data_IF_770774443817
#
_entry.id   IF_770774443817
#
_cell.length_a   1.000
_cell.length_b   1.000
_cell.length_c   1.000
_cell.angle_alpha   90.00
_cell.angle_beta   90.00
_cell.angle_gamma   90.00
#
_symmetry.space_group_name_H-M   'P 1'
#
loop_
_entity.id
_entity.type
_entity.pdbx_description
1 polymer ?
#
# COMPACT_ATOMS: atom_id res chain seq x y z
N UNK A 1 7.38 12.70 -27.47
CA UNK A 1 6.37 12.75 -29.16
C UNK A 1 5.52 12.05 -29.63
N UNK A 2 4.61 11.03 -28.59
CA UNK A 2 3.65 10.90 -29.16
C UNK A 2 2.52 10.42 -28.48
N UNK A 3 2.18 12.01 -27.82
CA UNK A 3 1.18 12.83 -27.33
C UNK A 3 0.01 12.64 -28.41
N UNK A 4 0.11 13.47 -29.94
CA UNK A 4 -0.33 13.98 -30.47
C UNK A 4 -1.58 13.50 -31.14
N UNK A 5 -1.46 11.76 -31.15
CA UNK A 5 -2.04 11.00 -31.52
C UNK A 5 -3.31 10.32 -31.12
N UNK A 6 -3.44 10.39 -29.78
CA UNK A 6 -3.97 9.38 -28.60
C UNK A 6 -5.46 10.06 -28.66
N UNK A 7 -6.31 9.12 -29.12
CA UNK A 7 -7.90 9.58 -28.85
C UNK A 7 -8.16 10.41 -27.55
N UNK A 8 -9.49 10.53 -27.22
CA UNK A 8 -9.91 11.49 -25.71
C UNK A 8 -10.01 10.22 -24.74
N UNK A 9 -10.21 8.80 -25.42
CA UNK A 9 -10.83 7.74 -24.48
C UNK A 9 -9.08 7.29 -23.85
N UNK A 10 -8.49 7.28 -24.71
CA UNK A 10 -7.05 6.41 -24.28
C UNK A 10 -6.52 7.71 -23.05
N UNK A 11 -6.67 8.41 -23.60
CA UNK A 11 -5.73 9.64 -22.71
C UNK A 11 -6.74 10.04 -21.22
N UNK A 12 -8.25 9.99 -21.46
CA UNK A 12 -9.02 9.85 -19.91
C UNK A 12 -8.58 8.38 -19.16
N UNK A 13 -8.18 7.50 -19.43
CA UNK A 13 -7.72 6.13 -19.17
C UNK A 13 -6.08 6.75 -18.54
N UNK A 14 -5.35 7.08 -19.28
CA UNK A 14 -4.16 6.88 -18.34
C UNK A 14 -3.98 8.57 -17.60
N UNK A 15 -4.97 9.36 -17.56
CA UNK A 15 -4.89 10.25 -16.46
C UNK A 15 -5.39 9.61 -15.20
N UNK A 16 -6.39 8.98 -15.55
CA UNK A 16 -7.28 7.83 -14.09
C UNK A 16 -6.06 6.73 -13.75
N UNK A 17 -5.41 6.49 -14.71
CA UNK A 17 -4.07 5.68 -14.24
C UNK A 17 -2.83 6.22 -13.48
N UNK A 18 -2.55 7.33 -13.90
CA UNK A 18 -2.09 8.48 -12.96
C UNK A 18 -2.40 8.66 -11.66
N UNK A 19 -3.81 8.97 -11.85
CA UNK A 19 -4.59 9.49 -9.91
C UNK A 19 -4.23 7.83 -9.50
N UNK A 20 -4.80 7.07 -9.79
CA UNK A 20 -4.60 5.59 -9.12
C UNK A 20 -3.18 5.44 -8.43
N UNK A 21 -1.79 5.57 -9.42
CA UNK A 21 -0.28 5.24 -9.12
C UNK A 21 -0.31 6.55 -7.60
N UNK A 22 -0.87 7.41 -8.10
CA UNK A 22 -0.54 8.64 -6.82
C UNK A 22 -1.64 7.92 -5.77
N UNK A 23 -2.28 7.64 -5.54
CA UNK A 23 -3.08 7.03 -4.88
C UNK A 23 -2.63 5.77 -3.91
N UNK A 24 -1.92 4.92 -4.69
CA UNK A 24 -1.43 3.45 -4.24
C UNK A 24 0.27 4.12 -3.65
N UNK A 25 0.37 5.19 -3.92
CA UNK A 25 1.69 5.57 -3.42
C UNK A 25 1.30 5.93 -1.70
N UNK A 26 0.42 6.79 -1.63
CA UNK A 26 -0.11 7.12 -0.61
C UNK A 26 -0.68 6.51 0.72
N UNK A 27 -1.50 5.62 -0.06
CA UNK A 27 -1.68 4.69 0.88
C UNK A 27 -0.93 3.31 1.47
N UNK A 28 0.39 3.10 0.55
CA UNK A 28 1.28 2.36 0.96
C UNK A 28 2.22 3.12 1.79
N UNK A 29 2.45 4.52 1.65
CA UNK A 29 3.17 4.85 2.49
C UNK A 29 2.73 5.50 3.82
N UNK A 30 1.68 5.38 4.10
CA UNK A 30 0.30 5.69 5.16
C UNK A 30 0.78 4.28 5.55
N UNK A 31 0.70 2.84 5.21
CA UNK A 31 1.17 1.18 5.64
C UNK A 31 2.59 1.21 6.27
N UNK A 32 3.60 2.07 5.73
CA UNK A 32 4.72 1.73 5.95
C UNK A 32 4.88 2.03 7.71
N UNK A 33 4.12 3.69 7.57
CA UNK A 33 4.69 4.60 8.93
C UNK A 33 3.35 3.72 9.81
N UNK A 34 2.29 2.99 9.63
CA UNK A 34 1.64 2.13 10.69
C UNK A 34 2.82 1.17 10.58
N UNK A 35 3.39 0.60 9.79
CA UNK A 35 4.57 -0.49 10.71
C UNK A 35 5.60 0.43 11.36
N UNK A 36 5.70 1.28 10.98
CA UNK A 36 7.14 1.94 12.07
C UNK A 36 6.53 2.06 12.96
N UNK A 37 5.37 2.45 13.11
CA UNK A 37 4.75 3.12 14.78
C UNK A 37 4.70 1.32 15.57
N UNK A 38 4.01 0.34 14.82
CA UNK A 38 3.68 -1.19 15.72
C UNK A 38 5.18 -1.24 15.88
N UNK A 39 6.33 -1.24 15.06
CA UNK A 39 7.58 -1.44 15.33
C UNK A 39 7.82 -0.55 16.60
N UNK A 40 7.87 0.57 16.92
CA UNK A 40 8.40 1.53 17.37
C UNK A 40 7.47 1.44 19.10
N UNK A 41 6.63 0.56 19.25
CA UNK A 41 5.41 0.65 20.36
C UNK A 41 6.47 -0.93 20.71
N UNK A 42 7.05 -1.89 19.65
CA UNK A 42 7.58 -3.43 20.28
C UNK A 42 8.96 -2.83 21.30
N UNK A 43 8.97 -2.05 20.33
CA UNK A 43 10.99 -1.91 20.45
C UNK A 43 10.63 -1.40 22.11
N UNK A 44 9.37 -0.76 22.94
CA UNK A 44 9.36 0.26 24.29
C UNK A 44 8.93 -1.19 25.30
N UNK A 45 8.32 -2.36 24.60
CA UNK A 45 7.77 -3.21 25.74
C UNK A 45 9.07 -3.62 26.67
N UNK A 46 10.59 -3.97 26.20
CA UNK A 46 11.09 -4.57 27.18
C UNK A 46 11.32 -3.62 28.42
N UNK A 47 11.28 -2.14 28.23
CA UNK A 47 11.87 -1.33 29.27
C UNK A 47 10.52 -1.05 29.95
N UNK A 48 8.98 -1.53 29.47
CA UNK A 48 7.55 -1.05 29.77
C UNK A 48 7.98 -2.56 31.18
N UNK A 49 8.15 -3.77 30.48
CA UNK A 49 8.52 -4.93 31.59
C UNK A 49 9.41 -5.01 32.40
N UNK A 50 10.61 -3.92 32.30
CA UNK A 50 11.33 -4.13 33.81
C UNK A 50 10.86 -3.67 34.78
N UNK A 51 10.73 -4.08 35.92
CA UNK A 51 10.01 -3.92 37.53
C UNK A 51 10.90 -2.57 37.86
N UNK A 52 12.31 -2.31 37.50
CA UNK A 52 13.24 -1.73 38.30
C UNK A 52 12.75 -0.22 37.75
N UNK A 53 12.09 0.19 36.42
CA UNK A 53 12.04 1.45 35.98
C UNK A 53 10.48 1.77 36.67
N UNK A 54 9.77 1.07 37.88
CA UNK A 54 8.39 1.55 38.83
C UNK A 54 9.14 1.39 39.74
N UNK A 55 10.23 1.56 40.43
CA UNK A 55 10.50 1.00 41.96
C UNK A 55 10.65 2.13 42.93
N UNK A 56 10.72 2.79 42.18
CA UNK A 56 10.05 3.54 43.24
C UNK A 56 9.04 5.01 43.26
N UNK A 57 7.81 4.44 42.67
CA UNK A 57 6.89 4.97 42.54
C UNK A 57 6.12 3.84 43.80
N UNK A 58 4.78 4.44 44.42
CA UNK A 58 4.48 3.68 45.12
C UNK A 58 3.26 2.63 44.93
N UNK A 59 3.30 2.53 43.90
CA UNK A 59 2.11 2.19 42.81
C UNK A 59 3.00 0.99 41.94
N UNK A 60 3.73 0.31 41.69
CA UNK A 60 4.79 -0.02 40.75
C UNK A 60 3.65 -1.00 39.59
N UNK A 61 3.50 -1.67 40.54
CA UNK A 61 2.65 -3.07 39.70
C UNK A 61 1.53 -2.41 38.93
N UNK A 62 0.48 -1.44 39.61
CA UNK A 62 -0.70 -1.02 38.87
C UNK A 62 -0.11 -0.35 37.87
N UNK A 63 0.98 1.00 38.08
CA UNK A 63 1.25 1.56 37.04
C UNK A 63 1.72 0.76 35.74
N UNK A 64 2.93 -0.25 36.32
CA UNK A 64 3.22 -1.22 35.27
C UNK A 64 2.04 -2.00 34.08
N UNK A 65 1.31 -2.03 34.78
CA UNK A 65 -0.11 -3.06 33.86
C UNK A 65 -0.95 -1.53 33.60
N UNK A 66 -1.30 -0.83 34.03
CA UNK A 66 -1.89 0.56 33.44
C UNK A 66 -0.66 1.20 32.22
N UNK A 67 0.45 1.10 32.21
CA UNK A 67 1.16 1.72 31.21
C UNK A 67 1.24 0.26 30.01
N UNK A 68 1.44 -0.75 30.38
CA UNK A 68 1.54 -2.63 29.71
C UNK A 68 -0.20 -2.30 28.92
N UNK A 69 -0.98 -2.17 29.54
CA UNK A 69 -2.64 -2.00 28.99
C UNK A 69 -2.97 -0.70 27.81
N UNK A 70 -2.00 0.50 28.25
CA UNK A 70 -2.26 1.05 27.25
C UNK A 70 -1.36 0.49 25.56
N UNK A 71 -0.37 0.40 25.85
CA UNK A 71 0.27 -0.66 24.59
C UNK A 71 -0.16 -1.32 23.81
N UNK A 72 -0.73 -2.25 24.37
CA UNK A 72 -1.63 -3.01 23.81
C UNK A 72 -2.77 -2.49 23.46
N UNK A 73 -3.48 -1.81 23.76
CA UNK A 73 -4.73 -1.00 22.98
C UNK A 73 -4.19 -0.30 21.76
N UNK A 74 -2.87 0.67 22.34
CA UNK A 74 -2.40 1.21 20.62
C UNK A 74 -1.85 0.74 20.26
N UNK A 75 -1.61 -0.38 20.19
CA UNK A 75 -1.34 -2.05 19.15
C UNK A 75 -2.57 -2.38 18.03
N UNK A 76 -3.35 -2.46 19.14
CA UNK A 76 -4.92 -3.04 18.19
C UNK A 76 -5.58 -2.03 17.79
N UNK A 77 -5.25 -0.51 18.15
CA UNK A 77 -5.68 0.51 17.57
C UNK A 77 -4.29 0.50 15.67
N UNK A 78 -3.38 0.14 16.08
CA UNK A 78 -2.45 0.61 14.81
C UNK A 78 -2.87 -0.92 13.82
N UNK A 79 -3.10 -1.86 14.66
CA UNK A 79 -3.62 -3.02 13.86
C UNK A 79 -4.87 -3.14 13.17
N UNK A 80 -5.79 -2.72 13.55
CA UNK A 80 -6.98 -2.54 12.99
C UNK A 80 -6.60 -1.22 11.45
N UNK A 81 -5.83 -0.18 12.09
CA UNK A 81 -5.56 0.49 10.78
C UNK A 81 -4.88 0.15 9.64
N UNK A 82 -3.94 -0.98 9.90
CA UNK A 82 -2.98 -1.85 9.00
C UNK A 82 -3.67 -2.31 7.92
N UNK A 83 -5.16 -2.86 8.80
CA UNK A 83 -5.71 -3.77 8.03
C UNK A 83 -6.77 -3.35 7.10
N UNK A 84 -7.48 -1.66 7.64
CA UNK A 84 -8.33 -1.07 6.73
C UNK A 84 -6.80 -0.56 5.44
N UNK A 85 -6.00 -0.20 5.88
CA UNK A 85 -5.34 0.49 5.11
C UNK A 85 -4.70 -0.62 3.99
N UNK A 86 -4.62 -1.86 4.11
CA UNK A 86 -4.39 -2.95 3.09
C UNK A 86 -5.55 -3.14 2.18
N UNK A 87 -6.71 -3.07 3.04
CA UNK A 87 -8.07 -3.20 2.46
C UNK A 87 -8.26 -2.10 1.36
N UNK A 88 -7.63 -0.51 1.45
CA UNK A 88 -7.80 0.35 0.69
C UNK A 88 -7.03 0.06 -0.79
N UNK A 89 -5.87 -0.42 -0.25
CA UNK A 89 -4.45 -0.76 -1.38
C UNK A 89 -5.36 -1.89 -2.31
N UNK A 90 -6.01 -3.03 -1.48
CA UNK A 90 -6.51 -4.11 -2.37
C UNK A 90 -7.28 -3.68 -3.52
N UNK A 91 -8.38 -2.37 -3.06
CA UNK A 91 -9.61 -1.65 -3.83
C UNK A 91 -8.67 -0.88 -4.98
N UNK A 92 -7.34 -0.17 -4.59
CA UNK A 92 -6.65 0.53 -5.76
C UNK A 92 -5.73 -0.47 -6.64
N UNK A 93 -5.52 -1.65 -6.26
CA UNK A 93 -5.10 -2.29 -7.32
C UNK A 93 -5.93 -2.79 -8.14
N UNK A 94 -6.89 -3.02 -7.60
CA UNK A 94 -8.30 -3.86 -8.38
C UNK A 94 -8.89 -2.52 -9.46
N UNK A 95 -8.28 -1.45 -8.52
CA UNK A 95 -9.17 -0.44 -10.17
C UNK A 95 -7.77 -0.29 -11.31
N UNK A 96 -6.39 -0.39 -10.75
CA UNK A 96 -5.28 -0.53 -11.71
C UNK A 96 -5.45 -1.97 -12.80
N UNK A 97 -5.77 -2.84 -11.96
CA UNK A 97 -6.06 -3.81 -13.30
C UNK A 97 -7.19 -3.66 -13.81
N UNK A 98 -8.15 -2.99 -13.80
CA UNK A 98 -9.13 -2.41 -14.60
C UNK A 98 -8.74 -1.66 -15.61
N UNK A 99 -8.46 -0.55 -15.27
CA UNK A 99 -7.97 0.47 -16.02
C UNK A 99 -7.05 -0.17 -17.14
N UNK A 100 -5.85 -0.68 -17.19
CA UNK A 100 -5.19 -1.83 -17.56
C UNK A 100 -5.95 -2.60 -18.76
N UNK A 101 -6.84 -3.15 -18.54
CA UNK A 101 -7.73 -4.39 -19.00
C UNK A 101 -8.43 -3.00 -20.05
N UNK A 102 -8.91 -1.97 -20.12
CA UNK A 102 -9.96 -0.75 -20.32
C UNK A 102 -8.35 -0.45 -21.17
N UNK A 103 -7.65 -0.28 -20.92
CA UNK A 103 -6.43 0.62 -21.87
C UNK A 103 -5.89 -0.53 -23.06
N UNK A 104 -5.57 -1.80 -22.56
CA UNK A 104 -5.51 -2.58 -23.39
C UNK A 104 -6.43 -2.62 -24.80
N UNK A 105 -7.55 -2.78 -24.44
CA UNK A 105 -8.80 -3.11 -24.96
C UNK A 105 -8.86 -1.94 -26.02
N UNK A 106 -8.69 -0.22 -25.58
CA UNK A 106 -8.68 0.53 -25.92
C UNK A 106 -7.50 0.14 -27.15
N UNK A 107 -6.05 0.18 -27.28
CA UNK A 107 -5.32 0.22 -27.68
C UNK A 107 -5.45 -0.86 -29.09
N UNK A 108 -6.06 -1.99 -28.52
CA UNK A 108 -6.49 -3.40 -29.64
C UNK A 108 -7.48 -2.78 -30.43
N UNK A 109 -8.10 -2.19 -30.01
CA UNK A 109 -9.36 -1.46 -31.00
C UNK A 109 -8.81 -0.85 -32.30
N UNK A 110 -7.77 -0.29 -31.98
CA UNK A 110 -7.26 0.72 -32.94
C UNK A 110 -6.08 0.10 -34.12
N UNK A 111 -5.53 -0.93 -33.21
CA UNK A 111 -4.87 -1.56 -33.95
C UNK A 111 -5.47 -2.59 -35.22
N UNK A 112 -6.80 -3.26 -34.82
CA UNK A 112 -7.39 -3.75 -35.83
C UNK A 112 -8.05 -2.65 -36.94
N UNK A 113 -7.77 -1.18 -37.44
CA UNK A 113 -8.20 -0.66 -38.01
C UNK A 113 -7.36 -0.11 -38.96
N UNK A 114 -6.13 -0.80 -38.76
CA UNK A 114 -4.87 -1.32 -39.87
C UNK A 114 -3.30 -1.54 -39.13
N UNK A 115 -3.46 -2.31 -39.74
CA UNK A 115 -1.60 -3.38 -39.60
C UNK A 115 -1.03 -3.88 -38.75
N UNK A 116 -1.34 -4.98 -38.34
CA UNK A 116 -0.27 -6.05 -37.29
C UNK A 116 0.67 -5.10 -36.85
N UNK A 117 0.57 -5.47 -35.56
CA UNK A 117 1.97 -5.06 -34.33
C UNK A 117 1.99 -5.52 -33.14
N UNK A 118 0.74 -7.12 -33.19
CA UNK A 118 0.65 -7.65 -31.73
C UNK A 118 2.20 -7.95 -31.21
N UNK A 119 3.74 -7.88 -32.28
CA UNK A 119 4.78 -8.05 -31.45
C UNK A 119 5.52 -7.04 -30.12
N UNK A 120 4.96 -5.69 -30.42
CA UNK A 120 5.37 -4.33 -29.42
C UNK A 120 4.67 -4.35 -28.23
N UNK A 121 3.70 -4.66 -27.59
CA UNK A 121 3.18 -4.70 -26.09
C UNK A 121 4.02 -5.23 -25.10
N UNK A 122 4.33 -6.17 -25.60
CA UNK A 122 4.74 -7.03 -24.47
C UNK A 122 6.44 -6.54 -23.89
N UNK A 123 6.96 -5.67 -24.63
CA UNK A 123 8.46 -5.18 -24.44
C UNK A 123 7.85 -3.80 -23.38
N UNK A 124 6.74 -3.13 -22.62
CA UNK A 124 6.72 -2.25 -21.93
C UNK A 124 6.18 -2.46 -20.69
N UNK A 125 5.50 -3.82 -20.04
CA UNK A 125 5.76 -4.17 -18.89
C UNK A 125 6.76 -4.93 -17.97
N UNK A 126 7.81 -3.75 -17.17
CA UNK A 126 8.37 -4.52 -16.04
C UNK A 126 7.50 -5.30 -15.61
N UNK A 127 7.86 -7.09 -15.44
CA UNK A 127 7.70 -8.24 -14.74
C UNK A 127 6.79 -7.46 -13.27
N UNK A 128 5.24 -7.85 -13.24
CA UNK A 128 4.70 -7.06 -12.10
C UNK A 128 5.16 -7.71 -10.94
N UNK A 129 5.84 -7.38 -10.18
CA UNK A 129 6.28 -7.97 -8.99
C UNK A 129 4.59 -8.22 -7.96
N UNK A 130 4.05 -9.23 -8.50
CA UNK A 130 3.21 -9.47 -7.28
C UNK A 130 3.38 -8.80 -6.03
N UNK A 131 2.43 -8.71 -5.40
CA UNK A 131 2.15 -8.59 -3.99
C UNK A 131 2.42 -9.49 -3.08
N UNK A 132 2.18 -10.62 -3.64
CA UNK A 132 3.19 -11.66 -2.78
C UNK A 132 4.80 -11.51 -2.27
N UNK A 133 5.28 -11.17 -3.45
CA UNK A 133 6.62 -10.80 -3.49
C UNK A 133 7.09 -9.65 -2.41
N UNK A 134 6.22 -8.53 -2.17
CA UNK A 134 6.39 -7.59 -1.91
C UNK A 134 6.12 -7.95 0.28
N UNK A 135 5.68 -9.16 0.12
CA UNK A 135 5.35 -9.27 1.51
C UNK A 135 6.41 -10.37 2.53
N UNK A 136 7.03 -10.77 1.11
CA UNK A 136 8.46 -11.41 1.70
C UNK A 136 9.70 -10.91 1.79
N UNK A 137 9.81 -10.04 0.78
CA UNK A 137 10.80 -8.43 1.70
C UNK A 137 11.13 -7.90 2.87
N UNK A 138 9.61 -8.09 3.78
CA UNK A 138 9.73 -7.72 4.46
C UNK A 138 10.12 -8.88 6.12
#
# INVERSE_FOLDING_TARGET
FYVKYMDNKTRSILRKFSECVDNFQESFNTLVRLFQNAGNIEQRLPFLKDENNYKNLGNETDLQQMVLAKQVTALENVKNRILNSVSDLETIVNQEERLFVDFSASVSSVSSGGVSSMDKVTTLLPESTTLASLVEAI
#
